data_IF_118220599534
#
_entry.id   IF_118220599534
#
_cell.length_a   1.000
_cell.length_b   1.000
_cell.length_c   1.000
_cell.angle_alpha   90.00
_cell.angle_beta   90.00
_cell.angle_gamma   90.00
#
_symmetry.space_group_name_H-M   'P 1'
#
loop_
_entity.id
_entity.type
_entity.pdbx_description
1 polymer ?
#
# COMPACT_ATOMS: atom_id res chain seq x y z
N UNK A 1 9.09 -31.90 3.93
CA UNK A 1 7.93 -31.38 4.52
C UNK A 1 8.27 -29.84 3.18
N UNK A 2 6.64 -30.13 2.25
CA UNK A 2 6.77 -28.64 1.15
C UNK A 2 6.33 -27.72 1.88
N UNK A 3 6.92 -26.95 1.62
CA UNK A 3 6.87 -25.66 1.99
C UNK A 3 5.30 -25.25 1.52
N UNK A 4 4.54 -24.79 2.79
CA UNK A 4 3.03 -24.65 1.67
C UNK A 4 3.14 -23.28 1.79
N UNK A 5 3.75 -22.59 1.51
CA UNK A 5 3.70 -20.82 1.37
C UNK A 5 4.16 -20.68 -0.11
N UNK A 6 4.53 -21.57 -0.67
CA UNK A 6 4.43 -21.27 -2.25
C UNK A 6 3.40 -21.21 -3.43
N UNK A 7 2.50 -22.41 -2.88
CA UNK A 7 1.43 -22.59 -3.85
C UNK A 7 0.24 -20.95 -3.62
N UNK A 8 0.49 -20.52 -4.20
CA UNK A 8 -0.19 -18.91 -4.65
C UNK A 8 0.02 -17.61 -4.06
N UNK A 9 1.34 -17.67 -4.16
CA UNK A 9 1.29 -15.69 -3.75
C UNK A 9 1.00 -15.42 -4.76
N UNK A 10 -0.40 -14.31 -4.87
CA UNK A 10 -0.49 -13.57 -6.10
C UNK A 10 -0.06 -12.21 -5.68
N UNK A 11 0.87 -11.92 -6.55
CA UNK A 11 1.45 -10.58 -6.47
C UNK A 11 0.77 -9.79 -7.34
N UNK A 12 -0.63 -9.29 -6.65
CA UNK A 12 -1.29 -7.88 -7.36
C UNK A 12 -0.12 -6.85 -6.94
N UNK A 13 0.10 -6.50 -8.05
CA UNK A 13 0.14 -4.72 -7.83
C UNK A 13 -1.01 -3.85 -7.74
N UNK A 14 -0.81 -2.97 -7.11
CA UNK A 14 -1.57 -1.67 -7.01
C UNK A 14 -2.43 -1.33 -8.31
N UNK A 15 -1.69 -1.29 -9.19
CA UNK A 15 -2.27 -1.04 -10.57
C UNK A 15 -3.18 -2.15 -11.18
N UNK A 16 -3.26 -3.32 -10.80
CA UNK A 16 -3.65 -4.66 -11.22
C UNK A 16 -5.59 -4.38 -10.46
N UNK A 17 -4.97 -4.26 -9.41
CA UNK A 17 -6.32 -3.85 -8.02
C UNK A 17 -7.33 -2.17 -8.48
N UNK A 18 -6.54 -1.85 -9.24
CA UNK A 18 -7.33 -0.46 -9.48
C UNK A 18 -8.07 -0.82 -11.14
N UNK A 19 -7.31 -1.33 -12.05
CA UNK A 19 -7.83 -1.73 -13.32
C UNK A 19 -9.09 -2.87 -12.97
N UNK A 20 -9.23 -3.46 -12.01
CA UNK A 20 -10.31 -4.34 -11.75
C UNK A 20 -12.21 -3.87 -11.56
N UNK A 21 -12.59 -3.89 -12.44
CA UNK A 21 -14.21 -3.90 -13.01
C UNK A 21 -14.70 -4.19 -11.62
N UNK A 22 -14.56 -4.84 -10.85
CA UNK A 22 -15.26 -5.00 -9.53
C UNK A 22 -14.44 -4.11 -8.55
N UNK A 23 -13.75 -3.20 -8.93
CA UNK A 23 -12.96 -2.00 -7.63
C UNK A 23 -13.73 -0.80 -7.95
N UNK A 24 -13.82 -0.82 -9.09
CA UNK A 24 -14.86 0.63 -9.45
C UNK A 24 -16.60 0.76 -8.81
N UNK A 25 -16.88 -0.20 -8.63
CA UNK A 25 -18.30 0.46 -7.67
C UNK A 25 -17.68 0.70 -6.07
N UNK A 26 -16.83 -0.22 -5.76
CA UNK A 26 -16.25 0.01 -4.45
C UNK A 26 -15.53 1.19 -4.01
N UNK A 27 -15.07 1.42 -4.99
CA UNK A 27 -14.13 3.01 -4.97
C UNK A 27 -15.60 4.04 -4.91
N UNK A 28 -16.43 3.77 -5.42
CA UNK A 28 -17.57 5.30 -5.91
C UNK A 28 -18.62 5.29 -4.81
N UNK A 29 -18.56 3.36 -3.94
CA UNK A 29 -19.27 3.65 -2.63
C UNK A 29 -18.27 4.64 -1.76
N UNK A 30 -17.27 4.38 -1.88
CA UNK A 30 -16.37 4.59 -0.77
C UNK A 30 -16.19 6.43 -0.96
N UNK A 31 -16.53 7.17 -2.05
CA UNK A 31 -16.15 8.43 -2.49
C UNK A 31 -15.18 8.59 -3.01
N UNK A 32 -13.99 7.82 -3.80
CA UNK A 32 -12.99 7.73 -3.85
C UNK A 32 -13.12 7.34 -5.78
N UNK A 33 -12.18 7.91 -6.59
CA UNK A 33 -11.74 7.05 -7.74
C UNK A 33 -10.21 6.64 -7.85
N UNK A 34 -9.83 5.74 -8.92
CA UNK A 34 -8.61 4.95 -8.71
C UNK A 34 -7.51 6.14 -8.31
N UNK A 35 -8.04 7.41 -8.89
CA UNK A 35 -6.72 7.89 -8.63
C UNK A 35 -6.40 9.27 -7.10
N UNK A 36 -7.98 9.03 -6.80
CA UNK A 36 -7.98 9.97 -5.29
C UNK A 36 -7.42 8.35 -4.39
N UNK A 37 -7.99 7.43 -4.58
CA UNK A 37 -7.82 6.26 -3.62
C UNK A 37 -5.57 6.63 -3.92
N UNK A 38 -4.82 6.45 -4.96
CA UNK A 38 -3.53 6.54 -5.28
C UNK A 38 -3.18 7.16 -4.11
N UNK A 39 -3.35 8.69 -4.22
CA UNK A 39 -2.97 9.91 -3.64
C UNK A 39 -2.92 9.54 -2.07
N UNK A 40 -3.95 8.94 -1.56
CA UNK A 40 -4.42 8.65 -0.30
C UNK A 40 -3.14 7.90 0.13
N UNK A 41 -2.81 6.76 -0.83
CA UNK A 41 -2.27 6.27 -0.21
C UNK A 41 -0.48 6.44 -0.59
N UNK A 42 -0.47 7.24 -1.00
CA UNK A 42 0.85 7.85 -1.17
C UNK A 42 1.35 8.90 -0.17
N UNK A 43 0.60 9.67 0.26
CA UNK A 43 0.17 10.41 1.53
C UNK A 43 0.51 9.83 2.65
N UNK A 44 -0.35 8.77 2.59
CA UNK A 44 -0.44 7.75 4.22
C UNK A 44 1.11 7.43 4.28
N UNK A 45 1.60 6.93 2.91
CA UNK A 45 3.30 6.31 3.13
C UNK A 45 4.02 7.42 3.20
N UNK A 46 3.58 8.75 2.45
CA UNK A 46 4.81 9.57 3.54
C UNK A 46 4.49 10.25 4.66
N UNK A 47 3.64 10.17 5.46
CA UNK A 47 3.40 9.84 7.33
C UNK A 47 3.96 8.88 7.49
N UNK A 48 3.75 8.00 6.85
CA UNK A 48 4.46 6.86 7.98
C UNK A 48 6.14 6.83 7.80
N UNK A 49 6.87 6.99 7.32
CA UNK A 49 8.09 7.66 6.43
C UNK A 49 8.44 8.61 7.75
N UNK A 50 8.07 9.77 7.36
CA UNK A 50 8.24 10.89 8.14
C UNK A 50 8.15 10.76 9.98
N UNK A 51 7.16 9.69 10.11
CA UNK A 51 7.09 9.11 11.65
C UNK A 51 8.19 8.32 11.74
N UNK A 52 8.86 7.46 11.06
CA UNK A 52 9.91 6.59 11.36
C UNK A 52 11.19 7.26 11.38
N UNK A 53 11.16 8.42 10.29
CA UNK A 53 12.41 9.04 10.80
C UNK A 53 12.46 9.80 12.12
N UNK A 54 11.77 10.95 12.34
CA UNK A 54 11.42 10.77 13.44
C UNK A 54 11.85 10.41 14.75
N UNK A 55 11.37 8.73 14.73
CA UNK A 55 11.62 8.09 15.77
C UNK A 55 13.06 7.46 15.74
N UNK A 56 13.84 7.98 14.55
CA UNK A 56 15.15 7.14 14.80
C UNK A 56 16.06 8.86 14.99
N UNK A 57 15.97 9.33 15.91
CA UNK A 57 17.23 10.24 16.56
C UNK A 57 18.65 9.13 16.76
N UNK A 58 19.53 9.62 15.90
CA UNK A 58 20.74 9.54 15.37
C UNK A 58 21.34 8.40 16.40
N UNK A 59 21.77 7.21 16.33
CA UNK A 59 22.44 6.30 16.39
C UNK A 59 23.77 6.71 16.27
N UNK A 60 24.44 8.00 17.15
CA UNK A 60 26.10 7.96 17.16
C UNK A 60 26.77 7.13 17.61
N UNK A 61 27.65 5.95 16.88
CA UNK A 61 28.02 4.77 16.81
C UNK A 61 29.65 5.72 17.18
N UNK A 62 30.24 5.81 18.05
CA UNK A 62 32.24 6.51 18.22
C UNK A 62 32.72 5.31 17.76
#
# INVERSE_FOLDING_TARGET
>A
MADRSDCCRYEASLDDLLDDDVMEPVLRSAGYDADGLRDMLVETARRIDDHHHARQPDGHHD
#
